data_IF_568065109183
#
_entry.id   IF_568065109183
#
_cell.length_a   1.000
_cell.length_b   1.000
_cell.length_c   1.000
_cell.angle_alpha   90.00
_cell.angle_beta   90.00
_cell.angle_gamma   90.00
#
_symmetry.space_group_name_H-M   'P 1'
#
loop_
_entity.id
_entity.type
_entity.pdbx_description
1 polymer ?
#
# COMPACT_ATOMS: atom_id res chain seq x y z
N UNK A 1 -36.49 0.11 -21.39
CA UNK A 1 -36.37 0.96 -20.39
C UNK A 1 -35.63 1.74 -20.73
N UNK A 2 -35.55 2.96 -19.99
CA UNK A 2 -34.53 4.04 -20.81
C UNK A 2 -33.61 3.62 -19.28
N UNK A 3 -32.22 3.78 -19.47
CA UNK A 3 -31.24 3.79 -19.14
C UNK A 3 -31.13 5.07 -18.05
N UNK A 4 -31.55 5.26 -16.95
CA UNK A 4 -31.06 6.04 -16.05
C UNK A 4 -29.76 6.89 -15.94
N UNK A 5 -29.53 8.02 -16.66
CA UNK A 5 -27.76 8.55 -16.93
C UNK A 5 -27.50 8.49 -15.41
N UNK A 6 -26.63 8.17 -14.49
CA UNK A 6 -25.77 8.06 -13.01
C UNK A 6 -25.10 8.94 -13.03
N UNK A 7 -25.01 10.33 -13.84
CA UNK A 7 -23.77 11.41 -14.26
C UNK A 7 -22.57 11.61 -12.58
N UNK A 8 -23.29 11.00 -11.26
CA UNK A 8 -22.09 10.73 -10.23
C UNK A 8 -21.23 9.62 -10.22
N UNK A 9 -21.29 8.73 -11.05
CA UNK A 9 -20.84 7.72 -10.89
C UNK A 9 -19.55 7.81 -12.79
N UNK A 10 -18.69 7.35 -12.34
CA UNK A 10 -17.40 6.76 -13.23
C UNK A 10 -18.25 5.68 -13.75
N UNK A 11 -17.89 5.96 -15.42
CA UNK A 11 -18.73 4.96 -16.16
C UNK A 11 -18.80 3.96 -16.12
N UNK A 12 -17.56 3.19 -15.92
CA UNK A 12 -17.54 1.91 -15.87
C UNK A 12 -18.19 1.16 -14.65
N UNK A 13 -18.56 2.13 -13.04
CA UNK A 13 -19.66 1.80 -12.25
C UNK A 13 -21.18 1.88 -12.65
N UNK A 14 -21.58 3.10 -13.39
CA UNK A 14 -22.22 3.02 -14.10
C UNK A 14 -22.76 1.70 -14.73
N UNK A 15 -21.82 1.36 -15.71
CA UNK A 15 -22.24 0.02 -16.64
C UNK A 15 -22.36 -1.10 -15.74
N UNK A 16 -21.66 -1.79 -14.41
CA UNK A 16 -21.47 -2.28 -13.40
C UNK A 16 -22.84 -2.55 -13.05
N UNK A 17 -23.12 -0.88 -12.14
CA UNK A 17 -24.81 -1.33 -11.92
C UNK A 17 -25.63 -1.66 -12.45
N UNK A 18 -25.87 -1.46 -13.95
CA UNK A 18 -26.76 -1.92 -15.09
C UNK A 18 -26.55 -3.27 -15.32
N UNK A 19 -25.51 -4.01 -15.17
CA UNK A 19 -25.40 -5.24 -16.12
C UNK A 19 -25.21 -6.26 -14.68
N UNK A 20 -25.32 -5.94 -13.24
CA UNK A 20 -24.97 -6.48 -12.02
C UNK A 20 -26.71 -7.06 -11.22
N UNK A 21 -26.93 -7.71 -9.99
CA UNK A 21 -27.70 -7.97 -9.47
C UNK A 21 -27.08 -7.45 -7.93
N UNK A 22 -27.93 -7.37 -7.08
CA UNK A 22 -27.57 -6.73 -5.31
C UNK A 22 -26.66 -7.34 -5.01
N UNK A 23 -26.97 -8.41 -5.16
CA UNK A 23 -25.65 -9.86 -4.43
C UNK A 23 -24.18 -9.09 -5.34
N UNK A 24 -24.09 -9.33 -6.66
CA UNK A 24 -23.05 -8.75 -7.30
C UNK A 24 -22.32 -7.47 -7.20
N UNK A 25 -23.34 -6.04 -6.65
CA UNK A 25 -22.49 -5.29 -5.85
C UNK A 25 -22.26 -5.32 -4.86
N UNK A 26 -22.95 -6.21 -3.94
CA UNK A 26 -22.35 -6.45 -2.40
C UNK A 26 -21.29 -7.06 -2.61
N UNK A 27 -20.79 -8.34 -3.39
CA UNK A 27 -19.56 -8.92 -3.53
C UNK A 27 -18.30 -7.97 -4.32
N UNK A 28 -18.10 -7.23 -5.07
CA UNK A 28 -17.93 -6.52 -5.60
C UNK A 28 -17.41 -5.77 -4.27
N UNK A 29 -18.37 -4.98 -3.72
CA UNK A 29 -18.30 -3.79 -2.48
C UNK A 29 -17.08 -4.89 -1.35
N UNK A 30 -17.28 -5.47 -1.63
CA UNK A 30 -15.87 -6.58 -0.82
C UNK A 30 -14.48 -6.83 -1.09
N UNK A 31 -14.62 -6.61 -2.97
CA UNK A 31 -13.26 -6.58 -2.99
C UNK A 31 -11.72 -5.65 -3.17
N UNK A 32 -11.03 -5.62 -2.50
CA UNK A 32 -10.11 -4.02 -2.58
C UNK A 32 -10.10 -3.62 -3.91
N UNK A 33 -10.06 -1.92 -3.53
CA UNK A 33 -9.97 -1.01 -4.63
C UNK A 33 -8.75 0.00 -4.48
N UNK A 34 -8.24 0.42 -5.42
CA UNK A 34 -7.57 1.34 -5.92
C UNK A 34 -8.25 2.71 -5.83
N UNK A 35 -7.53 3.39 -5.36
CA UNK A 35 -8.16 4.58 -5.24
C UNK A 35 -7.25 5.95 -5.18
N UNK A 36 -7.36 6.23 -6.04
CA UNK A 36 -5.84 7.43 -7.03
C UNK A 36 -6.47 8.67 -6.25
N UNK A 37 -5.39 8.82 -5.29
CA UNK A 37 -5.74 10.69 -4.36
C UNK A 37 -4.33 11.18 -4.87
N UNK A 38 -4.10 12.33 -4.43
CA UNK A 38 -3.03 13.33 -4.51
C UNK A 38 -1.56 12.86 -3.82
N UNK A 39 -1.85 12.16 -2.59
CA UNK A 39 -0.75 11.59 -2.16
C UNK A 39 -0.04 10.57 -2.74
N UNK A 40 -1.05 9.49 -2.97
CA UNK A 40 -0.46 8.49 -3.82
C UNK A 40 -0.10 8.75 -5.36
N UNK A 41 -0.77 9.67 -5.85
CA UNK A 41 0.37 9.89 -7.32
C UNK A 41 1.28 10.50 -6.70
N UNK A 42 1.95 11.31 -6.01
CA UNK A 42 3.02 11.73 -5.77
C UNK A 42 3.81 10.93 -5.29
N UNK A 43 3.72 10.04 -4.81
CA UNK A 43 4.72 8.12 -4.39
C UNK A 43 4.67 7.80 -5.13
N UNK A 44 3.80 7.44 -6.23
CA UNK A 44 3.47 6.59 -7.71
C UNK A 44 4.92 7.53 -8.41
N UNK A 45 4.65 8.88 -8.90
CA UNK A 45 5.65 9.57 -9.34
C UNK A 45 7.17 9.51 -8.77
N UNK A 46 7.58 9.63 -7.51
CA UNK A 46 8.87 9.34 -6.99
C UNK A 46 9.23 7.75 -7.03
N UNK A 47 8.47 7.15 -7.20
CA UNK A 47 8.86 5.74 -7.46
C UNK A 47 8.93 5.57 -8.70
N UNK A 48 8.28 6.09 -9.74
CA UNK A 48 8.58 5.95 -10.94
C UNK A 48 9.94 6.88 -11.20
N UNK A 49 10.62 7.96 -10.87
CA UNK A 49 12.03 9.13 -10.75
C UNK A 49 13.08 7.68 -10.09
N UNK A 50 12.51 7.26 -9.41
CA UNK A 50 13.71 6.33 -8.81
C UNK A 50 14.02 5.22 -9.25
N UNK A 51 12.76 4.41 -9.77
CA UNK A 51 13.39 3.21 -10.96
C UNK A 51 13.84 3.36 -12.28
N UNK A 52 13.52 5.08 -12.65
CA UNK A 52 14.36 5.42 -14.17
C UNK A 52 15.60 5.76 -13.37
N UNK A 53 16.34 6.29 -12.73
CA UNK A 53 17.36 6.94 -12.24
C UNK A 53 18.36 6.31 -12.61
N UNK A 54 19.53 7.24 -13.26
CA UNK A 54 20.63 6.65 -13.68
C UNK A 54 21.66 5.76 -12.65
N UNK A 55 22.25 4.91 -12.37
CA UNK A 55 22.91 4.17 -12.23
C UNK A 55 23.96 4.58 -11.33
N UNK A 56 24.20 5.11 -9.95
CA UNK A 56 25.40 5.71 -9.60
C UNK A 56 26.18 4.88 -8.50
N UNK A 57 26.73 5.55 -7.73
CA UNK A 57 27.67 4.90 -6.41
C UNK A 57 26.83 4.93 -5.63
N UNK A 58 25.82 6.20 -5.46
CA UNK A 58 24.97 6.71 -3.80
C UNK A 58 23.42 6.17 -4.39
N UNK A 59 23.08 5.59 -4.65
CA UNK A 59 21.47 5.60 -5.20
C UNK A 59 20.60 6.29 -3.88
N UNK A 60 19.25 6.92 -4.73
CA UNK A 60 18.53 7.68 -3.52
C UNK A 60 17.43 6.69 -3.62
N UNK A 61 17.19 6.39 -2.11
CA UNK A 61 16.87 5.35 -1.11
C UNK A 61 15.07 6.09 -0.42
N UNK A 62 13.86 5.48 -0.65
CA UNK A 62 12.72 6.38 -0.24
C UNK A 62 12.22 5.52 1.03
N UNK A 63 12.01 6.50 2.08
CA UNK A 63 11.47 5.63 3.29
C UNK A 63 9.95 6.19 2.99
N UNK A 64 8.30 5.49 3.07
CA UNK A 64 7.72 5.40 3.37
C UNK A 64 7.32 5.82 4.63
N UNK A 65 6.83 6.40 5.46
CA UNK A 65 6.48 6.19 6.95
C UNK A 65 4.87 6.30 7.17
N UNK A 66 4.04 6.13 7.49
CA UNK A 66 2.57 5.81 8.01
C UNK A 66 2.12 5.13 8.99
N UNK A 67 1.01 5.59 9.37
CA UNK A 67 0.46 4.66 10.80
C UNK A 67 -0.08 3.28 9.70
N UNK A 68 -0.19 2.16 10.72
CA UNK A 68 -0.87 0.74 9.71
C UNK A 68 -2.16 1.00 10.04
N UNK A 69 -3.00 0.43 8.46
CA UNK A 69 -3.69 0.54 7.83
C UNK A 69 -4.07 2.17 7.18
N UNK A 70 -2.99 3.01 6.87
CA UNK A 70 -2.78 4.04 6.05
C UNK A 70 -2.88 3.73 4.52
N UNK A 71 -2.91 2.60 3.96
CA UNK A 71 -3.01 2.08 2.59
C UNK A 71 -1.51 2.06 1.94
N UNK A 72 -0.26 2.40 2.54
CA UNK A 72 1.04 2.36 2.15
C UNK A 72 1.17 0.73 1.38
N UNK A 73 0.70 -0.41 1.80
CA UNK A 73 0.91 -1.74 1.16
C UNK A 73 0.19 -1.82 -0.19
N UNK A 74 -1.11 -0.93 -0.09
CA UNK A 74 -1.63 -1.07 -1.24
C UNK A 74 -1.36 -0.17 -2.52
N UNK A 75 -0.77 0.79 -2.14
CA UNK A 75 -0.34 2.51 -3.06
C UNK A 75 1.41 1.00 -3.69
N UNK A 76 2.03 0.43 -2.90
CA UNK A 76 3.66 -0.31 -3.70
C UNK A 76 2.62 -1.51 -4.12
N UNK A 77 2.03 -2.08 -3.97
CA UNK A 77 1.42 -3.13 -4.44
C UNK A 77 0.58 -3.01 -5.87
N UNK A 78 0.28 -1.69 -5.64
CA UNK A 78 0.03 -1.32 -7.26
C UNK A 78 1.12 -0.71 -7.93
N UNK A 79 1.63 0.05 -7.44
CA UNK A 79 3.22 0.65 -8.43
C UNK A 79 3.88 -0.90 -8.96
N UNK A 80 3.80 -1.58 -8.22
CA UNK A 80 4.42 -2.94 -8.80
C UNK A 80 4.06 -4.04 -9.39
N UNK A 81 2.64 -3.83 -9.50
CA UNK A 81 1.47 -4.57 -10.59
C UNK A 81 1.59 -3.99 -11.65
N UNK A 82 1.63 -2.59 -11.98
CA UNK A 82 1.87 -1.57 -12.84
C UNK A 82 3.44 -1.66 -13.66
N UNK A 83 4.64 -2.75 -13.35
CA UNK A 83 5.99 -2.67 -13.07
C UNK A 83 6.02 -4.08 -13.15
N UNK A 84 5.20 -4.74 -13.70
CA UNK A 84 5.95 -6.45 -13.21
C UNK A 84 6.54 -7.21 -14.60
N UNK A 85 6.97 -7.91 -14.47
CA UNK A 85 8.18 -8.46 -15.12
C UNK A 85 7.65 -8.63 -16.90
N UNK A 86 8.25 -9.20 -17.83
CA UNK A 86 8.24 -8.59 -19.24
C UNK A 86 9.43 -9.25 -19.64
N UNK A 87 9.00 -9.53 -21.03
CA UNK A 87 10.02 -9.90 -22.27
C UNK A 87 10.11 -9.25 -22.75
N UNK A 88 11.76 -8.92 -23.27
CA UNK A 88 11.78 -7.81 -24.15
C UNK A 88 11.75 -8.70 -25.43
N UNK A 89 11.36 -7.84 -26.73
CA UNK A 89 11.32 -8.57 -27.84
C UNK A 89 12.62 -8.88 -28.55
N UNK A 90 13.56 -8.06 -28.96
CA UNK A 90 14.53 -7.58 -29.09
C UNK A 90 15.53 -8.55 -28.86
N UNK A 91 15.96 -9.15 -26.93
CA UNK A 91 16.93 -9.86 -26.62
C UNK A 91 16.38 -11.11 -26.16
N UNK A 92 14.79 -11.29 -25.97
CA UNK A 92 14.11 -12.30 -25.37
C UNK A 92 14.82 -12.24 -24.10
N UNK A 93 15.30 -11.33 -23.60
CA UNK A 93 15.53 -11.70 -21.97
C UNK A 93 14.00 -11.01 -21.02
N UNK A 94 14.26 -11.95 -20.02
CA UNK A 94 12.96 -11.60 -19.10
C UNK A 94 14.00 -10.66 -17.98
N UNK A 95 12.87 -9.52 -17.90
CA UNK A 95 12.93 -8.36 -17.27
C UNK A 95 12.14 -8.22 -16.01
N UNK A 96 12.53 -7.88 -15.07
CA UNK A 96 11.62 -7.80 -13.97
C UNK A 96 12.33 -6.12 -13.01
N UNK A 97 11.24 -4.86 -13.44
CA UNK A 97 12.09 -3.66 -13.10
C UNK A 97 11.47 -3.80 -11.42
N UNK A 98 10.89 -3.56 -11.05
CA UNK A 98 10.32 -3.34 -9.54
C UNK A 98 9.95 -4.98 -9.00
N UNK A 99 10.76 -5.38 -8.12
CA UNK A 99 10.60 -6.12 -7.23
C UNK A 99 9.68 -6.05 -5.93
N UNK A 100 8.82 -6.27 -4.96
CA UNK A 100 8.21 -6.06 -4.05
C UNK A 100 8.26 -7.35 -2.83
N UNK A 101 8.63 -7.23 -1.50
CA UNK A 101 8.78 -8.20 -0.63
C UNK A 101 8.25 -7.74 0.42
N UNK A 102 7.41 -8.28 1.41
CA UNK A 102 7.45 -7.96 2.70
C UNK A 102 8.22 -8.53 3.90
N UNK A 103 8.97 -7.46 4.55
CA UNK A 103 9.51 -7.99 5.69
C UNK A 103 9.19 -9.20 6.06
N UNK A 104 10.23 -10.32 6.73
CA UNK A 104 10.03 -11.23 7.55
C UNK A 104 9.18 -10.58 9.01
N UNK A 105 8.75 -11.76 9.84
CA UNK A 105 8.24 -10.89 11.07
C UNK A 105 9.48 -11.11 11.89
N UNK A 106 10.42 -11.67 11.68
CA UNK A 106 11.54 -11.64 12.73
C UNK A 106 13.13 -10.63 11.98
N UNK A 107 14.04 -10.37 12.53
CA UNK A 107 14.88 -9.86 11.73
C UNK A 107 16.30 -10.89 12.13
N UNK A 108 15.82 -11.48 10.51
CA UNK A 108 16.82 -12.75 10.22
C UNK A 108 17.34 -12.44 9.06
N UNK A 109 18.12 -12.37 8.36
CA UNK A 109 19.20 -12.33 7.29
C UNK A 109 18.48 -13.49 5.79
N UNK A 110 18.51 -14.57 6.95
CA UNK A 110 18.64 -15.80 6.16
C UNK A 110 16.70 -15.98 5.46
N UNK A 111 16.14 -15.14 6.04
CA UNK A 111 14.74 -15.09 5.81
C UNK A 111 14.19 -14.20 5.20
N UNK A 112 15.23 -12.94 5.22
CA UNK A 112 14.73 -11.98 4.62
C UNK A 112 15.28 -12.45 3.38
N UNK A 113 16.41 -13.19 3.14
CA UNK A 113 16.83 -13.59 1.50
C UNK A 113 16.35 -14.81 0.76
N UNK A 114 15.62 -15.34 2.09
CA UNK A 114 14.09 -16.40 1.58
C UNK A 114 13.19 -15.82 0.70
N UNK A 115 12.96 -14.74 2.00
CA UNK A 115 11.24 -13.89 1.20
C UNK A 115 11.90 -13.47 -0.63
N UNK A 116 13.05 -13.03 -0.58
CA UNK A 116 12.98 -12.55 -1.88
C UNK A 116 13.30 -13.73 -2.77
N UNK A 117 13.72 -14.79 -2.59
CA UNK A 117 14.10 -15.99 -3.86
C UNK A 117 12.42 -16.33 -3.75
N UNK A 118 11.40 -16.47 -2.77
CA UNK A 118 10.27 -16.87 -2.72
C UNK A 118 9.58 -15.67 -3.92
N UNK A 119 9.89 -14.92 -3.95
CA UNK A 119 9.00 -13.65 -4.41
C UNK A 119 9.97 -14.00 -5.98
N UNK A 120 10.77 -14.04 -6.20
CA UNK A 120 11.27 -14.80 -7.19
C UNK A 120 10.99 -16.54 -8.44
N UNK A 121 10.47 -16.98 -7.21
CA UNK A 121 9.74 -18.54 -7.13
C UNK A 121 11.15 -19.14 -7.81
N UNK A 122 12.23 -18.69 -7.15
CA UNK A 122 13.65 -19.20 -7.28
C UNK A 122 13.93 -20.42 -6.00
N UNK A 123 14.33 -21.61 -6.57
CA UNK A 123 14.19 -22.96 -4.98
C UNK A 123 15.27 -22.58 -4.24
N UNK A 124 15.37 -22.68 -3.14
CA UNK A 124 16.46 -22.52 -2.18
C UNK A 124 16.51 -23.86 -0.99
N UNK A 125 17.85 -24.92 -0.50
CA UNK A 125 17.91 -24.98 0.21
C UNK A 125 17.31 -24.25 1.76
N UNK A 126 16.86 -25.03 2.96
CA UNK A 126 16.86 -25.04 4.10
C UNK A 126 18.27 -24.89 5.15
N UNK A 127 19.11 -25.38 4.40
CA UNK A 127 20.47 -26.06 4.91
C UNK A 127 21.20 -25.03 4.37
N UNK A 128 20.86 -24.26 3.61
CA UNK A 128 21.99 -23.23 2.65
C UNK A 128 22.70 -22.16 3.70
N UNK A 129 23.87 -21.82 3.26
CA UNK A 129 24.27 -20.34 4.22
C UNK A 129 23.41 -19.07 4.05
N UNK A 130 23.46 -18.33 4.83
CA UNK A 130 23.51 -16.90 4.47
C UNK A 130 24.32 -16.75 3.40
N UNK A 131 25.21 -16.85 3.41
CA UNK A 131 26.50 -15.87 2.30
C UNK A 131 25.90 -16.54 0.63
N UNK A 132 25.80 -17.60 0.00
CA UNK A 132 25.04 -18.58 -0.57
C UNK A 132 23.70 -18.18 -1.26
N UNK A 133 22.83 -17.85 -0.51
CA UNK A 133 21.68 -16.97 -0.71
C UNK A 133 22.20 -15.74 -0.74
N UNK A 134 22.72 -14.81 -0.57
CA UNK A 134 22.79 -13.70 -0.87
C UNK A 134 23.90 -13.35 -1.83
N UNK A 135 24.44 -14.28 -2.32
CA UNK A 135 25.00 -14.21 -3.39
C UNK A 135 24.23 -14.55 -4.85
N UNK A 136 23.64 -15.65 -4.44
CA UNK A 136 22.00 -16.05 -5.38
C UNK A 136 21.31 -14.77 -5.58
N UNK A 137 20.88 -14.06 -4.80
CA UNK A 137 19.78 -13.34 -4.94
C UNK A 137 20.26 -12.23 -5.31
N UNK A 138 21.86 -11.80 -5.19
CA UNK A 138 22.18 -10.31 -6.27
C UNK A 138 22.41 -10.61 -7.35
N UNK A 139 22.71 -12.30 -7.67
CA UNK A 139 22.73 -12.93 -9.00
C UNK A 139 21.59 -12.14 -9.60
N UNK A 140 20.60 -12.96 -9.21
CA UNK A 140 19.11 -13.08 -9.63
C UNK A 140 18.45 -11.54 -9.81
N UNK A 141 18.55 -10.96 -9.02
CA UNK A 141 18.25 -9.13 -9.03
C UNK A 141 19.12 -8.54 -10.46
N UNK A 142 20.51 -9.00 -10.52
CA UNK A 142 21.32 -8.41 -11.45
C UNK A 142 20.58 -9.24 -12.70
N UNK A 143 20.54 -10.42 -13.08
CA UNK A 143 19.98 -11.22 -14.36
C UNK A 143 18.97 -10.75 -15.16
N UNK A 144 17.51 -10.29 -13.76
CA UNK A 144 16.87 -9.71 -13.99
C UNK A 144 16.50 -8.07 -14.35
N UNK A 145 17.52 -8.27 -14.33
CA UNK A 145 17.81 -6.31 -14.52
C UNK A 145 16.45 -5.38 -13.50
N UNK A 146 16.77 -5.55 -12.30
CA UNK A 146 15.83 -5.09 -10.95
C UNK A 146 16.30 -3.81 -11.15
N UNK A 147 15.12 -2.66 -11.04
CA UNK A 147 16.05 -1.11 -10.76
C UNK A 147 15.28 -0.55 -9.60
N UNK A 148 14.43 -1.50 -8.51
CA UNK A 148 13.67 -0.59 -7.44
C UNK A 148 13.69 -2.24 -7.02
N UNK A 149 13.51 -2.15 -5.52
CA UNK A 149 13.11 -3.57 -4.15
C UNK A 149 12.51 -2.51 -3.25
N UNK A 150 11.67 -2.93 -3.44
CA UNK A 150 10.13 -2.08 -2.58
C UNK A 150 10.38 -3.41 -1.45
N UNK A 151 10.66 -2.68 0.09
CA UNK A 151 10.31 -3.93 1.19
C UNK A 151 9.24 -3.23 2.46
N UNK A 152 8.36 -4.02 2.19
CA UNK A 152 7.02 -3.54 2.94
C UNK A 152 7.34 -3.72 4.44
N UNK A 153 6.98 -3.52 5.06
CA UNK A 153 7.07 -3.60 6.89
C UNK A 153 8.20 -4.12 7.02
N UNK A 154 8.96 -2.79 6.78
CA UNK A 154 10.54 -3.26 7.38
C UNK A 154 10.64 -3.06 8.74
N UNK A 155 9.61 -2.24 9.82
CA UNK A 155 9.89 -2.15 11.08
C UNK A 155 9.75 -3.56 11.85
N UNK A 156 9.36 -4.82 11.32
CA UNK A 156 9.68 -6.19 11.25
C UNK A 156 11.06 -6.55 11.78
N UNK A 157 11.40 -5.79 10.60
CA UNK A 157 13.49 -6.13 10.43
C UNK A 157 14.17 -5.53 11.45
N UNK A 158 13.48 -4.47 11.84
CA UNK A 158 13.93 -3.35 12.74
C UNK A 158 13.45 -3.75 14.00
N UNK A 159 12.45 -4.36 14.17
CA UNK A 159 12.12 -4.82 15.54
C UNK A 159 13.42 -5.55 16.20
N UNK A 160 13.25 -5.67 17.83
CA UNK A 160 14.31 -6.16 18.68
C UNK A 160 15.69 -5.63 19.12
N UNK A 161 16.98 -6.06 19.41
CA UNK A 161 17.92 -5.49 20.31
C UNK A 161 18.19 -4.71 19.11
N UNK A 162 19.51 -3.77 19.57
CA UNK A 162 20.11 -2.81 18.96
C UNK A 162 21.13 -3.45 18.32
N UNK A 163 21.67 -4.39 18.56
CA UNK A 163 23.06 -5.65 17.81
C UNK A 163 22.28 -6.04 16.32
N UNK A 164 20.87 -6.89 16.52
CA UNK A 164 20.06 -7.38 15.68
C UNK A 164 19.89 -6.22 14.66
N UNK A 165 18.89 -5.44 15.36
CA UNK A 165 19.02 -3.79 14.24
C UNK A 165 20.13 -3.82 13.05
N UNK A 166 21.51 -3.33 13.90
CA UNK A 166 22.57 -2.83 13.33
C UNK A 166 22.63 -3.64 12.84
N UNK A 167 23.04 -4.96 12.81
CA UNK A 167 23.12 -6.35 11.57
C UNK A 167 22.32 -5.71 10.49
N UNK A 168 20.74 -5.68 10.83
CA UNK A 168 20.37 -5.74 9.65
C UNK A 168 20.74 -4.35 8.37
N UNK A 169 20.71 -3.37 9.76
CA UNK A 169 20.30 -2.47 8.60
C UNK A 169 22.30 -2.48 7.86
N UNK A 170 23.29 -3.33 8.24
CA UNK A 170 24.48 -3.48 7.92
C UNK A 170 24.23 -4.41 6.10
N UNK A 171 23.06 -5.69 6.31
CA UNK A 171 22.87 -5.95 5.04
C UNK A 171 21.89 -5.13 3.84
N UNK A 172 20.58 -4.21 4.54
CA UNK A 172 20.62 -3.03 4.15
C UNK A 172 21.63 -2.35 3.01
N UNK A 173 22.43 -1.95 3.73
CA UNK A 173 23.30 -1.20 3.29
C UNK A 173 24.05 -1.96 2.10
N UNK A 174 24.74 -3.01 2.44
CA UNK A 174 25.57 -3.80 1.15
C UNK A 174 24.77 -4.07 0.18
N UNK A 175 23.23 -4.87 0.40
CA UNK A 175 22.76 -4.79 -0.98
C UNK A 175 22.54 -3.51 -2.09
N UNK A 176 22.13 -2.32 -0.98
CA UNK A 176 22.02 -0.94 -1.80
C UNK A 176 23.14 -0.49 -3.10
N UNK A 177 24.38 -1.27 -2.12
CA UNK A 177 25.94 -0.68 -2.47
C UNK A 177 26.11 -1.23 -4.05
N UNK A 178 26.27 -2.80 -3.48
CA UNK A 178 26.01 -4.34 -4.27
C UNK A 178 25.21 -4.18 -5.82
N UNK A 179 23.83 -4.04 -5.48
CA UNK A 179 22.74 -4.19 -6.44
C UNK A 179 23.07 -2.70 -7.44
N UNK A 180 23.25 -1.27 -6.69
CA UNK A 180 23.55 -0.01 -7.52
C UNK A 180 21.87 0.42 -8.00
N UNK A 181 20.89 -0.26 -7.25
CA UNK A 181 19.56 0.13 -7.21
C UNK A 181 18.77 0.97 -6.42
N UNK A 182 17.52 1.47 -6.62
CA UNK A 182 16.88 2.06 -5.75
C UNK A 182 16.50 1.14 -4.78
N UNK A 183 16.02 1.57 -2.99
CA UNK A 183 15.74 0.72 -2.06
C UNK A 183 14.51 1.95 -1.59
N UNK A 184 13.22 0.98 -1.38
CA UNK A 184 11.61 1.61 -1.32
C UNK A 184 11.93 0.61 0.21
N UNK A 185 11.22 1.42 1.17
CA UNK A 185 11.28 0.85 2.55
C UNK A 185 9.50 1.52 2.78
N UNK A 186 9.03 0.92 3.32
CA UNK A 186 7.40 1.27 3.66
C UNK A 186 7.48 0.68 5.62
N UNK A 187 7.07 1.41 6.22
CA UNK A 187 7.09 1.58 7.87
C UNK A 187 6.20 1.96 8.61
N UNK A 188 6.53 2.48 9.66
CA UNK A 188 5.87 2.91 10.99
C UNK A 188 6.54 3.76 11.72
N UNK A 189 6.55 4.39 12.40
CA UNK A 189 7.88 5.39 13.41
C UNK A 189 8.52 4.70 13.15
N UNK A 190 8.69 3.71 13.80
CA UNK A 190 9.54 3.02 14.80
C UNK A 190 10.63 2.60 13.23
N UNK A 191 9.68 2.17 12.17
CA UNK A 191 11.15 1.98 11.50
C UNK A 191 11.84 3.65 10.89
N UNK A 192 11.33 4.87 10.72
CA UNK A 192 11.95 5.94 10.33
C UNK A 192 13.36 5.97 11.57
N UNK A 193 12.73 5.48 12.90
CA UNK A 193 13.49 6.13 14.48
C UNK A 193 14.90 5.13 14.08
N UNK A 194 13.97 3.57 13.43
CA UNK A 194 15.38 2.61 13.50
C UNK A 194 16.80 2.98 12.39
N UNK A 195 16.35 3.82 10.99
CA UNK A 195 16.92 4.04 10.08
C UNK A 195 17.81 5.32 10.47
N UNK A 196 17.38 6.68 11.42
CA UNK A 196 18.14 6.95 11.98
C UNK A 196 18.95 6.94 12.49
N UNK A 197 19.14 5.64 13.36
CA UNK A 197 20.22 5.12 14.54
C UNK A 197 21.49 5.19 13.92
N UNK A 198 21.57 4.89 11.85
CA UNK A 198 22.21 5.03 10.91
C UNK A 198 22.52 6.22 10.02
N UNK A 199 23.79 6.92 10.12
CA UNK A 199 23.86 8.09 9.76
C UNK A 199 24.36 7.96 8.08
N UNK A 200 24.28 6.71 7.59
CA UNK A 200 24.83 6.65 6.40
C UNK A 200 23.26 6.21 5.94
N UNK A 201 22.58 5.39 5.79
CA UNK A 201 21.34 5.18 5.65
C UNK A 201 20.39 6.19 6.12
N UNK A 202 20.68 7.21 6.53
CA UNK A 202 19.33 8.50 7.25
C UNK A 202 19.57 9.32 6.53
N UNK A 203 21.19 10.09 5.45
CA UNK A 203 21.44 10.37 4.63
C UNK A 203 20.97 10.18 3.31
N UNK A 204 20.89 8.81 2.83
CA UNK A 204 20.49 7.95 1.50
C UNK A 204 18.73 7.60 1.58
N UNK A 205 18.01 7.70 2.61
CA UNK A 205 16.90 6.96 2.81
C UNK A 205 15.69 8.24 3.17
N UNK A 206 15.20 9.51 2.05
CA UNK A 206 14.42 10.32 2.32
C UNK A 206 13.20 9.84 2.49
N UNK A 207 12.59 10.46 4.08
CA UNK A 207 11.46 9.76 4.37
C UNK A 207 10.25 10.75 4.27
N UNK A 208 8.93 10.19 3.74
CA UNK A 208 8.08 10.72 2.99
C UNK A 208 7.15 9.94 4.27
N UNK A 209 6.43 11.06 4.95
CA UNK A 209 5.31 10.87 5.51
C UNK A 209 4.21 10.61 5.03
N UNK A 210 3.03 9.71 4.80
CA UNK A 210 1.73 9.64 4.89
C UNK A 210 1.21 9.73 6.48
N UNK A 211 1.10 11.40 6.27
CA UNK A 211 -0.33 11.33 7.67
C UNK A 211 -1.54 11.30 7.39
N UNK A 212 -2.45 11.18 9.00
CA UNK A 212 -3.31 10.43 8.83
C UNK A 212 -4.53 12.31 7.57
N UNK A 213 -5.60 11.95 7.82
CA UNK A 213 -6.80 12.73 7.17
C UNK A 213 -7.16 13.58 7.82
N UNK A 214 -7.57 14.39 7.48
CA UNK A 214 -7.79 15.52 8.31
C UNK A 214 -8.90 16.40 7.35
N UNK A 215 -10.20 17.10 7.96
CA UNK A 215 -10.88 17.76 7.26
C UNK A 215 -10.63 18.83 5.96
N UNK A 216 -9.56 18.40 5.25
CA UNK A 216 -9.39 19.45 4.01
C UNK A 216 -9.84 19.60 3.05
N UNK A 217 -9.02 20.18 1.68
CA UNK A 217 -9.95 19.81 0.56
C UNK A 217 -9.31 18.28 -0.44
N UNK A 218 -8.70 18.03 0.61
CA UNK A 218 -7.40 16.67 -0.15
C UNK A 218 -8.80 15.54 0.38
N UNK A 219 -9.38 15.63 1.47
CA UNK A 219 -9.76 14.81 2.27
C UNK A 219 -11.53 14.48 1.71
N UNK A 220 -11.81 16.05 1.25
CA UNK A 220 -12.80 15.83 0.38
C UNK A 220 -13.04 15.03 -0.88
N UNK A 221 -11.52 15.66 -1.60
CA UNK A 221 -11.15 15.00 -2.94
C UNK A 221 -11.07 13.26 -3.08
N UNK A 222 -10.57 13.12 -1.52
CA UNK A 222 -10.91 11.36 -1.04
C UNK A 222 -12.05 10.88 -1.39
N UNK A 223 -12.86 11.62 -0.64
CA UNK A 223 -14.38 11.13 -0.56
C UNK A 223 -15.24 11.28 -1.98
N UNK A 224 -14.64 12.80 -3.00
CA UNK A 224 -15.28 12.71 -4.03
C UNK A 224 -14.94 10.91 -4.76
N UNK A 225 -13.82 10.76 -4.85
CA UNK A 225 -13.29 9.74 -5.79
C UNK A 225 -14.16 8.14 -5.13
N UNK A 226 -14.13 7.86 -4.27
CA UNK A 226 -15.14 7.19 -3.55
C UNK A 226 -16.38 7.26 -4.26
N UNK A 227 -17.06 8.52 -3.76
CA UNK A 227 -18.57 8.21 -4.31
C UNK A 227 -18.68 7.60 -6.04
N UNK A 228 -17.50 8.11 -6.74
CA UNK A 228 -17.83 7.80 -8.63
C UNK A 228 -17.82 6.23 -8.69
N UNK A 229 -16.90 5.05 -7.57
CA UNK A 229 -16.89 4.17 -7.79
C UNK A 229 -17.66 3.24 -6.77
N UNK A 230 -18.21 3.55 -5.86
CA UNK A 230 -19.11 3.10 -4.74
C UNK A 230 -20.75 2.22 -5.66
N UNK A 231 -21.28 1.30 -6.23
CA UNK A 231 -21.94 0.97 -7.37
C UNK A 231 -23.83 1.29 -6.46
N UNK A 232 -23.81 2.45 -6.16
CA UNK A 232 -24.93 2.79 -5.57
C UNK A 232 -25.83 3.39 -6.32
N UNK A 233 -27.36 3.78 -6.37
CA UNK A 233 -28.05 3.92 -8.04
C UNK A 233 -28.03 5.69 -7.40
N UNK A 234 -28.37 6.13 -6.37
CA UNK A 234 -28.44 7.15 -5.88
C UNK A 234 -27.48 8.32 -5.41
N UNK A 235 -26.75 9.46 -5.24
CA UNK A 235 -25.51 9.82 -5.00
C UNK A 235 -25.88 10.16 -3.46
N UNK A 236 -24.48 10.04 -2.99
CA UNK A 236 -24.60 10.34 -1.16
C UNK A 236 -23.69 11.09 -1.23
N UNK A 237 -23.61 12.47 -1.63
CA UNK A 237 -22.87 13.84 -1.49
C UNK A 237 -22.37 13.56 -0.36
N UNK A 238 -21.27 12.47 -0.43
CA UNK A 238 -19.86 12.42 0.69
C UNK A 238 -19.30 13.44 1.31
N UNK A 239 -18.98 14.62 0.39
CA UNK A 239 -18.53 16.13 0.62
C UNK A 239 -19.46 16.73 2.22
N UNK A 240 -20.58 16.25 1.88
CA UNK A 240 -21.38 17.27 2.54
C UNK A 240 -21.01 17.27 4.24
N UNK A 241 -20.98 18.31 5.04
CA UNK A 241 -19.85 19.03 6.26
C UNK A 241 -20.50 17.65 7.30
N UNK A 242 -21.68 17.16 7.34
CA UNK A 242 -22.12 16.09 7.82
C UNK A 242 -22.22 14.84 8.07
N UNK A 243 -21.84 14.41 7.04
CA UNK A 243 -21.16 12.60 6.38
C UNK A 243 -20.04 12.81 6.46
N UNK A 244 -18.98 13.94 5.47
CA UNK A 244 -17.78 13.61 5.92
C UNK A 244 -16.54 13.58 7.49
N UNK A 245 -17.64 14.82 8.14
CA UNK A 245 -17.26 14.50 9.43
C UNK A 245 -17.54 13.30 10.20
N UNK A 246 -18.13 13.05 10.22
CA UNK A 246 -18.90 11.34 11.01
C UNK A 246 -17.67 10.05 10.08
N UNK A 247 -17.52 10.37 9.15
CA UNK A 247 -16.82 9.37 8.83
C UNK A 247 -14.96 9.64 9.00
N UNK A 248 -14.97 10.99 9.05
CA UNK A 248 -13.50 11.39 9.21
C UNK A 248 -13.53 11.17 10.87
N UNK A 249 -14.39 11.04 11.76
CA UNK A 249 -14.43 10.91 13.43
C UNK A 249 -14.52 9.20 13.61
N UNK A 250 -15.41 8.54 13.18
CA UNK A 250 -14.60 7.05 12.88
C UNK A 250 -14.11 6.17 12.61
N UNK A 251 -13.64 7.07 11.39
CA UNK A 251 -11.77 6.59 11.03
C UNK A 251 -11.02 6.79 11.86
N UNK A 252 -11.09 8.06 12.68
CA UNK A 252 -9.76 8.39 13.13
C UNK A 252 -8.48 8.92 12.06
N UNK A 253 -8.88 9.68 10.86
CA UNK A 253 -8.37 9.74 9.92
C UNK A 253 -7.62 8.64 9.27
N UNK A 254 -7.68 7.34 9.30
CA UNK A 254 -6.99 6.47 9.13
C UNK A 254 -8.09 5.82 7.39
N UNK A 255 -7.05 5.58 6.30
CA UNK A 255 -7.70 5.70 4.84
C UNK A 255 -8.14 4.16 4.99
N UNK A 256 -7.82 3.16 5.48
CA UNK A 256 -8.31 1.75 5.72
C UNK A 256 -9.38 1.86 6.01
N UNK A 257 -9.67 2.63 7.64
CA UNK A 257 -11.15 2.68 8.18
C UNK A 257 -11.85 3.49 7.21
N UNK A 258 -11.20 4.40 6.85
CA UNK A 258 -12.52 5.46 5.96
C UNK A 258 -13.08 4.38 4.83
N UNK A 259 -12.42 3.31 4.25
CA UNK A 259 -13.16 2.82 3.10
C UNK A 259 -13.56 1.44 3.67
N UNK A 260 -13.06 0.88 4.75
CA UNK A 260 -13.76 -0.19 5.43
C UNK A 260 -15.73 0.67 5.72
N UNK A 261 -15.71 1.97 6.38
CA UNK A 261 -16.98 2.90 6.73
C UNK A 261 -17.89 2.68 5.54
N UNK A 262 -16.89 3.38 4.36
CA UNK A 262 -17.29 3.11 2.73
C UNK A 262 -17.97 1.86 2.66
N UNK A 263 -17.46 0.96 2.68
CA UNK A 263 -18.26 -0.46 2.22
C UNK A 263 -19.03 -0.76 2.77
N UNK A 264 -18.75 -1.02 4.23
CA UNK A 264 -20.29 -1.22 5.22
C UNK A 264 -21.27 -0.28 5.16
N UNK A 265 -21.10 0.67 4.65
CA UNK A 265 -22.49 2.22 4.52
C UNK A 265 -22.65 1.73 3.05
N UNK A 266 -22.03 0.75 2.00
CA UNK A 266 -22.27 1.31 0.76
C UNK A 266 -23.61 -0.12 0.42
N UNK A 267 -22.84 -1.39 1.33
CA UNK A 267 -23.20 -2.77 1.86
C UNK A 267 -24.78 -2.70 2.49
N UNK A 268 -24.71 -1.71 3.50
CA UNK A 268 -26.49 -1.69 4.02
C UNK A 268 -26.99 -0.57 3.04
N UNK A 269 -26.63 0.21 2.67
CA UNK A 269 -27.57 1.34 1.62
C UNK A 269 -28.21 0.45 0.17
N UNK A 270 -27.33 -0.81 -0.25
CA UNK A 270 -28.00 -1.95 -1.11
C UNK A 270 -28.85 -2.77 -0.27
N UNK A 271 -28.48 -3.14 1.28
CA UNK A 271 -29.29 -4.37 2.01
C UNK A 271 -30.88 -3.54 1.96
N UNK A 272 -30.96 -2.44 2.27
CA UNK A 272 -32.27 -1.34 2.97
C UNK A 272 -32.81 -1.05 1.43
N UNK A 273 -32.84 -0.71 0.12
CA UNK A 273 -33.08 -0.50 -0.66
C UNK A 273 -32.90 0.96 -0.77
N UNK A 274 -32.74 1.64 0.15
CA UNK A 274 -31.98 3.20 0.35
C UNK A 274 -31.44 3.63 -0.72
N UNK A 275 -30.46 2.75 -1.24
CA UNK A 275 -29.50 3.17 -2.55
C UNK A 275 -29.24 4.62 -2.05
N UNK A 276 -28.51 5.33 -0.66
CA UNK A 276 -27.56 5.80 -0.86
C UNK A 276 -27.05 6.00 0.62
N UNK A 277 -26.00 6.93 0.56
CA UNK A 277 -24.80 6.65 2.06
C UNK A 277 -25.63 7.93 2.82
N UNK A 278 -26.47 8.01 3.89
CA UNK A 278 -26.81 8.88 4.62
C UNK A 278 -26.04 8.73 5.96
N UNK A 279 -25.72 9.91 6.75
CA UNK A 279 -25.82 9.52 8.10
C UNK A 279 -26.43 8.65 9.00
N UNK A 280 -27.23 8.37 8.81
CA UNK A 280 -28.56 7.56 9.53
C UNK A 280 -27.82 5.75 8.76
N UNK A 281 -27.22 5.53 7.79
CA UNK A 281 -26.49 4.82 7.41
C UNK A 281 -25.05 4.49 8.18
N UNK A 282 -24.60 5.02 8.37
CA UNK A 282 -23.18 5.29 8.52
C UNK A 282 -23.26 5.36 10.41
N UNK A 283 -24.64 6.08 10.60
CA UNK A 283 -24.49 5.42 12.13
C UNK A 283 -25.00 3.84 12.40
N UNK A 284 -25.48 3.39 11.45
CA UNK A 284 -25.99 1.80 12.02
C UNK A 284 -25.58 0.90 10.81
N UNK A 285 -23.93 0.94 10.78
CA UNK A 285 -23.17 -0.14 10.40
C UNK A 285 -22.64 -0.76 11.26
N UNK A 286 -22.22 -1.68 11.55
CA UNK A 286 -21.73 -2.35 12.36
C UNK A 286 -20.24 -2.18 12.42
N UNK A 287 -19.84 -0.98 12.87
CA UNK A 287 -18.16 -0.59 12.75
C UNK A 287 -18.29 -0.03 14.00
N UNK A 288 -17.28 -0.48 14.76
CA UNK A 288 -16.44 -0.33 15.69
C UNK A 288 -15.33 0.75 15.10
N UNK A 289 -14.97 1.98 16.05
CA UNK A 289 -13.72 2.78 15.62
C UNK A 289 -12.37 1.81 16.58
N UNK A 290 -11.09 2.23 15.71
CA UNK A 290 -9.76 1.71 16.46
C UNK A 290 -9.60 1.92 17.58
N UNK A 291 -10.06 2.97 18.36
CA UNK A 291 -9.91 3.55 19.93
C UNK A 291 -11.01 2.97 20.57
N UNK A 292 -11.54 2.42 20.23
CA UNK A 292 -12.92 2.04 21.27
C UNK A 292 -12.69 0.20 21.06
N UNK A 293 -12.52 -0.17 19.72
CA UNK A 293 -11.34 -1.47 19.75
C UNK A 293 -10.65 -1.90 20.87
N UNK A 294 -9.76 -0.72 21.06
CA UNK A 294 -8.63 -0.98 22.16
C UNK A 294 -9.00 -1.08 23.43
N UNK A 295 -10.14 -0.51 23.75
CA UNK A 295 -10.68 -0.06 25.43
C UNK A 295 -11.55 -1.62 25.60
N UNK A 296 -12.29 -2.04 24.98
CA UNK A 296 -13.04 -3.08 24.70
C UNK A 296 -12.37 -4.55 25.39
N UNK A 297 -10.89 -4.36 24.86
CA UNK A 297 -9.98 -5.58 25.06
C UNK A 297 -9.52 -5.38 26.82
N UNK A 298 -9.49 -4.56 27.14
CA UNK A 298 -8.92 -3.99 28.46
C UNK A 298 -9.68 -3.77 29.83
N UNK A 299 -11.39 -3.79 29.47
CA UNK A 299 -12.49 -4.38 30.27
C UNK A 299 -12.64 -5.76 30.95
#
# INVERSE_FOLDING_TARGET
MMKSMMKHLHPKTEEFINSSTDSERINHLRKPRWIGYTGAKKVHNKLDELRNYPTNLRMPNLLLVGDSNNGKTAMLNRFAMMNSSFVEEETQELFLPVLMIQAPPEPDEKRFYNTILDSLHSPYKISEKAELRQQRVIHLLQKLKVKLLIIDEIHHLLAGTMSKQRLFLNVIKYLSNELKIALVCAGTREAFNAIQTDPQLANRFEPRVLSKWRNDEEYLRLLTSFERILPLKKPSYLIESSISSTILSKSEGLLGEVSKILELSAILAIESGVETISKNIIENIDYTPPSDRKKMIFR
#
